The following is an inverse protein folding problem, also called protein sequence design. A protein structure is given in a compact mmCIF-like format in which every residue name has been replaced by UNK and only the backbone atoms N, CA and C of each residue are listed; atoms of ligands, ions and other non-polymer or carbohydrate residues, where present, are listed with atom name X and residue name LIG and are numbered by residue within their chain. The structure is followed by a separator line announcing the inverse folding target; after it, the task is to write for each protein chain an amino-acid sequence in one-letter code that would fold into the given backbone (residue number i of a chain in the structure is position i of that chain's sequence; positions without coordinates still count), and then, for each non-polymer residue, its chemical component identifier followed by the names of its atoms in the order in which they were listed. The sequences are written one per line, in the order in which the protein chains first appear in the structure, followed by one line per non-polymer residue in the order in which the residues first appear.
data_IF_803506094601
#
_entry.id   IF_803506094601
#
_cell.length_a   1.000
_cell.length_b   1.000
_cell.length_c   1.000
_cell.angle_alpha   90.00
_cell.angle_beta   90.00
_cell.angle_gamma   90.00
#
_symmetry.space_group_name_H-M   'P 1'
#
loop_
_entity.id
_entity.type
_entity.pdbx_description
1 polymer ?
#
# COMPACT_ATOMS: atom_id res chain seq x y z
N UNK A 1 -1.81 -8.68 22.30
CA UNK A 1 -0.86 -8.50 21.60
C UNK A 1 -1.10 -8.26 19.98
N UNK A 2 -2.36 -8.62 19.74
CA UNK A 2 -2.56 -8.15 18.58
C UNK A 2 -2.84 -6.87 17.57
N UNK A 3 -3.07 -6.15 18.35
CA UNK A 3 -3.14 -4.52 17.88
C UNK A 3 -1.89 -4.27 17.44
N UNK A 4 -0.72 -4.52 17.96
CA UNK A 4 0.86 -4.24 17.51
C UNK A 4 0.66 -4.50 16.22
N UNK A 5 0.89 -5.65 15.68
CA UNK A 5 0.96 -6.02 14.70
C UNK A 5 0.11 -5.12 13.64
N UNK A 6 -0.87 -5.17 13.84
CA UNK A 6 -1.64 -4.20 13.09
C UNK A 6 -1.31 -2.64 12.89
N UNK A 7 -0.53 -2.01 13.43
CA UNK A 7 0.14 -0.78 13.89
C UNK A 7 1.43 -0.46 13.06
N UNK A 8 1.99 -1.68 12.66
CA UNK A 8 2.94 -1.82 11.85
C UNK A 8 2.45 -2.14 10.15
N UNK A 9 1.22 -2.80 9.88
CA UNK A 9 0.64 -2.87 8.71
C UNK A 9 -0.14 -1.61 8.43
N UNK A 10 -1.04 -1.09 9.38
CA UNK A 10 -1.32 -0.22 9.57
C UNK A 10 -1.75 0.88 10.14
N UNK A 11 -1.95 2.36 9.14
CA UNK A 11 -1.53 3.52 10.06
C UNK A 11 -3.28 3.73 10.99
N UNK A 12 -2.99 2.99 12.02
CA UNK A 12 -4.03 3.41 12.77
C UNK A 12 -4.60 4.78 13.09
N UNK A 13 -3.18 5.58 13.71
CA UNK A 13 -3.74 6.86 13.91
C UNK A 13 -4.75 7.57 12.57
N UNK A 14 -4.47 7.05 11.27
CA UNK A 14 -4.73 8.02 10.46
C UNK A 14 -6.07 7.62 10.11
N UNK A 15 -6.71 5.76 10.52
CA UNK A 15 -7.76 5.65 9.88
C UNK A 15 -9.16 6.09 11.43
N UNK A 16 -8.55 5.62 12.08
CA UNK A 16 -9.53 7.09 13.32
C UNK A 16 -9.76 8.36 13.55
N UNK A 17 -8.74 8.82 12.42
CA UNK A 17 -9.35 10.14 12.23
C UNK A 17 -10.37 10.10 10.62
N UNK A 18 -10.07 8.93 9.75
CA UNK A 18 -10.66 9.19 8.68
C UNK A 18 -12.34 8.34 9.54
N UNK A 19 -11.92 7.15 9.92
CA UNK A 19 -13.36 7.43 10.75
C UNK A 19 -14.09 8.29 11.43
N UNK A 20 -13.69 8.82 12.02
CA UNK A 20 -14.05 9.75 12.82
C UNK A 20 -15.01 11.21 11.43
N UNK A 21 -14.19 11.42 10.80
CA UNK A 21 -14.40 12.41 9.97
C UNK A 21 -15.33 12.09 8.80
N UNK A 22 -15.47 11.01 8.61
CA UNK A 22 -16.11 10.37 6.67
C UNK A 22 -17.14 9.56 7.27
N UNK A 23 -16.78 8.48 8.50
CA UNK A 23 -17.37 7.14 8.81
C UNK A 23 -16.81 6.17 8.27
N UNK A 24 -16.49 5.21 9.01
CA UNK A 24 -15.44 3.48 8.68
C UNK A 24 -17.04 2.83 7.58
N UNK A 25 -17.68 3.42 7.26
CA UNK A 25 -18.51 2.91 6.00
C UNK A 25 -17.91 3.17 4.99
N UNK A 26 -17.75 4.80 4.85
CA UNK A 26 -17.40 5.37 3.53
C UNK A 26 -16.07 5.42 3.54
N UNK A 27 -14.95 5.30 4.41
CA UNK A 27 -13.69 4.63 4.22
C UNK A 27 -13.62 3.56 4.21
N UNK A 28 -14.26 2.43 3.98
CA UNK A 28 -14.51 1.07 3.44
C UNK A 28 -14.93 0.66 1.86
N UNK A 29 -15.58 1.62 1.42
CA UNK A 29 -15.79 1.78 -0.12
C UNK A 29 -14.81 2.41 -0.49
N UNK A 30 -13.65 3.26 -0.34
CA UNK A 30 -12.46 3.24 -0.33
C UNK A 30 -12.00 2.29 -0.95
N UNK A 31 -11.16 1.51 0.52
CA UNK A 31 -11.01 0.63 0.59
C UNK A 31 -11.22 -0.72 -0.79
N UNK A 32 -12.50 -1.25 -0.85
CA UNK A 32 -13.10 -1.67 -1.92
C UNK A 32 -12.54 -1.43 -3.31
N UNK A 33 -12.66 -0.36 -3.56
CA UNK A 33 -11.86 0.57 -4.69
C UNK A 33 -10.41 0.13 -4.96
N UNK A 34 -9.42 0.79 -3.70
CA UNK A 34 -8.41 0.01 -4.15
C UNK A 34 -8.17 -1.17 -4.39
N UNK A 35 -8.58 -2.02 -3.20
CA UNK A 35 -8.76 -3.32 -4.24
C UNK A 35 -8.93 -3.83 -5.02
N UNK A 36 -10.05 -3.06 -5.94
CA UNK A 36 -10.18 -3.51 -7.45
C UNK A 36 -9.32 -2.67 -8.13
N UNK A 37 -8.52 -1.72 -7.72
CA UNK A 37 -7.33 -1.38 -8.55
C UNK A 37 -6.20 -1.92 -8.62
N UNK A 38 -5.86 -2.54 -6.93
CA UNK A 38 -4.64 -3.40 -6.90
C UNK A 38 -3.90 -4.09 -7.81
N UNK A 39 -4.26 -5.05 -8.45
CA UNK A 39 -4.06 -5.63 -9.48
C UNK A 39 -3.20 -4.89 -10.82
N UNK A 40 -4.05 -3.53 -10.62
CA UNK A 40 -3.44 -3.02 -12.16
C UNK A 40 -2.15 -2.18 -11.79
N UNK A 41 -2.13 -1.83 -10.41
CA UNK A 41 -1.05 -1.40 -9.57
C UNK A 41 0.40 -2.21 -9.42
N UNK A 42 0.20 -3.41 -9.04
CA UNK A 42 0.81 -3.99 -9.09
C UNK A 42 1.49 -4.50 -10.22
N UNK A 43 0.70 -4.72 -11.10
CA UNK A 43 0.67 -5.44 -12.60
C UNK A 43 1.86 -4.32 -13.31
N UNK A 44 0.86 -3.02 -13.17
CA UNK A 44 1.87 -1.99 -13.78
C UNK A 44 3.71 -1.72 -13.35
N UNK A 45 3.60 -2.09 -11.69
CA UNK A 45 4.62 -2.28 -10.95
C UNK A 45 5.98 -3.33 -11.57
N UNK A 46 5.19 -4.66 -12.11
CA UNK A 46 5.88 -5.77 -12.52
C UNK A 46 6.33 -5.49 -13.71
N UNK A 47 5.69 -5.02 -14.74
CA UNK A 47 5.47 -4.82 -16.25
C UNK A 47 7.04 -3.54 -16.19
N UNK A 48 6.50 -2.45 -15.46
CA UNK A 48 7.93 -1.49 -15.15
C UNK A 48 9.51 -2.34 -15.21
N UNK A 49 9.68 -2.84 -14.14
CA UNK A 49 10.47 -3.52 -13.15
C UNK A 49 11.09 -4.66 -14.55
N UNK A 50 9.88 -5.23 -15.08
CA UNK A 50 10.78 -6.58 -16.29
C UNK A 50 11.04 -5.77 -17.36
N UNK A 51 10.25 -4.15 -17.94
CA UNK A 51 10.78 -3.97 -18.83
C UNK A 51 12.52 -2.91 -18.27
N UNK A 52 12.75 -3.15 -17.36
CA UNK A 52 14.04 -2.25 -17.09
C UNK A 52 14.18 -0.85 -16.77
N UNK A 53 12.65 -0.26 -17.18
CA UNK A 53 12.25 0.93 -17.03
C UNK A 53 12.33 1.38 -15.55
N UNK A 54 13.36 2.35 -15.12
CA UNK A 54 13.24 2.74 -13.85
C UNK A 54 12.08 4.34 -13.55
N UNK A 55 12.29 5.01 -14.80
CA UNK A 55 11.72 5.81 -14.99
C UNK A 55 10.11 5.92 -14.22
N UNK A 56 9.78 4.87 -15.00
CA UNK A 56 8.10 4.35 -15.06
C UNK A 56 8.25 3.43 -13.79
N UNK A 57 8.78 2.96 -13.12
CA UNK A 57 8.71 2.40 -12.26
C UNK A 57 8.49 2.96 -10.78
N UNK A 58 9.23 4.16 -11.09
CA UNK A 58 9.36 5.11 -9.87
C UNK A 58 8.10 5.85 -9.91
N UNK A 59 7.45 6.70 -11.01
CA UNK A 59 6.51 6.63 -11.49
C UNK A 59 5.01 5.85 -10.86
N UNK A 60 4.80 4.89 -11.23
CA UNK A 60 4.30 3.60 -10.67
C UNK A 60 4.17 3.83 -9.00
N UNK A 61 5.30 3.42 -8.69
CA UNK A 61 5.36 3.47 -7.25
C UNK A 61 4.95 4.55 -6.41
N UNK A 62 5.16 5.63 -7.13
CA UNK A 62 4.27 6.97 -6.51
C UNK A 62 2.74 6.90 -6.34
N UNK A 63 1.99 6.74 -7.69
CA UNK A 63 0.96 6.57 -7.50
C UNK A 63 -0.03 5.45 -7.29
N UNK A 64 1.04 4.18 -6.72
CA UNK A 64 0.65 3.13 -5.40
C UNK A 64 0.62 3.85 -4.13
N UNK A 65 1.84 4.14 -3.96
CA UNK A 65 2.39 4.45 -2.56
C UNK A 65 0.65 5.82 -1.82
N UNK A 66 0.96 6.85 -3.06
CA UNK A 66 -0.23 7.69 -3.04
C UNK A 66 -1.68 6.75 -2.28
N UNK A 67 -1.74 5.95 -3.56
CA UNK A 67 -2.90 4.73 -2.75
C UNK A 67 -3.54 4.48 -1.79
N UNK A 68 -2.62 3.62 -1.94
CA UNK A 68 -2.09 2.70 -0.45
C UNK A 68 -1.63 4.06 0.91
N UNK A 69 -1.63 5.13 1.10
CA UNK A 69 -1.58 6.00 1.60
C UNK A 69 -3.08 6.20 2.25
N UNK A 70 -3.27 6.87 1.75
CA UNK A 70 -4.91 7.07 1.36
C UNK A 70 -6.11 6.21 1.75
N UNK A 71 -5.72 4.85 2.01
CA UNK A 71 -6.44 4.11 2.77
C UNK A 71 -5.77 3.24 3.95
N UNK A 72 -4.69 4.08 4.28
CA UNK A 72 -3.77 3.75 5.66
C UNK A 72 -3.11 2.39 5.68
N UNK A 73 -2.67 1.63 4.07
CA UNK A 73 -1.77 0.97 4.19
C UNK A 73 -0.29 1.24 4.79
N UNK A 74 0.16 1.33 5.79
CA UNK A 74 1.57 2.09 6.07
C UNK A 74 2.25 0.89 5.66
N UNK A 75 2.54 -0.06 6.07
CA UNK A 75 3.55 -0.82 5.42
C UNK A 75 3.93 -0.88 3.95
N UNK A 76 2.77 -1.15 3.29
CA UNK A 76 2.54 -0.93 1.69
C UNK A 76 2.47 0.40 1.46
N UNK A 77 2.60 1.41 1.77
CA UNK A 77 3.10 2.71 1.52
C UNK A 77 4.70 2.84 2.13
N UNK A 78 5.02 2.58 2.56
CA UNK A 78 6.55 2.72 3.45
C UNK A 78 7.39 1.81 1.76
N UNK A 79 6.90 0.74 1.37
CA UNK A 79 7.69 -0.65 0.22
C UNK A 79 7.65 0.18 -0.94
N UNK A 80 6.07 0.96 -1.26
CA UNK A 80 6.37 2.05 -2.46
C UNK A 80 7.03 3.16 -2.44
N UNK A 81 7.27 3.50 -1.17
CA UNK A 81 8.01 5.05 -0.88
C UNK A 81 9.87 4.79 -1.34
N UNK A 82 9.84 3.26 -0.84
CA UNK A 82 11.05 2.88 -0.84
C UNK A 82 11.38 2.77 -2.68
N UNK A 83 10.16 2.01 -3.18
CA UNK A 83 10.18 1.52 -4.82
C UNK A 83 10.32 2.90 -5.26
N UNK A 84 9.97 4.44 -5.26
CA UNK A 84 9.82 5.41 -5.47
C UNK A 84 11.04 6.33 -5.87
N UNK A 85 12.06 5.95 -4.76
CA UNK A 85 13.24 6.41 -4.51
C UNK A 85 14.47 5.93 -5.57
N UNK A 86 14.57 5.57 -6.56
CA UNK A 86 15.19 4.91 -7.70
C UNK A 86 16.67 5.61 -7.32
N UNK A 87 16.97 6.58 -6.87
CA UNK A 87 18.51 7.11 -6.91
C UNK A 87 19.03 6.36 -5.53
N UNK A 88 18.21 6.10 -4.52
CA UNK A 88 18.92 5.75 -3.15
C UNK A 88 19.83 4.34 -3.74
N UNK A 89 21.19 4.58 -3.24
CA UNK A 89 22.23 3.27 -3.14
C UNK A 89 21.40 2.07 -2.76
N UNK A 90 20.82 2.07 -1.81
CA UNK A 90 20.45 0.79 -1.86
C UNK A 90 18.98 0.34 -2.28
N UNK A 91 18.58 0.65 -3.05
CA UNK A 91 17.16 0.91 -4.36
C UNK A 91 17.86 -0.23 -5.38
N UNK A 92 18.77 -0.35 -5.79
CA UNK A 92 19.65 -0.83 -6.81
C UNK A 92 19.81 -2.68 -5.60
N UNK A 93 19.54 -3.21 -4.94
CA UNK A 93 19.68 -4.35 -4.54
C UNK A 93 18.56 -4.70 -3.70
N UNK A 94 17.66 -3.75 -3.01
CA UNK A 94 16.75 -3.76 -2.69
C UNK A 94 15.04 -4.26 -3.61
N UNK A 95 15.01 -3.09 -4.50
CA UNK A 95 13.68 -2.92 -4.78
C UNK A 95 12.77 -4.29 -5.62
N UNK A 96 13.65 -5.35 -5.68
CA UNK A 96 13.13 -6.37 -6.34
C UNK A 96 12.31 -6.82 -5.13
N UNK A 97 13.10 -6.79 -4.00
CA UNK A 97 12.22 -7.60 -2.25
C UNK A 97 11.26 -6.67 -2.14
N UNK A 98 11.24 -5.60 -2.01
CA UNK A 98 9.82 -4.78 -1.91
C UNK A 98 9.18 -4.33 -2.88
N UNK A 99 9.27 -5.17 -3.91
CA UNK A 99 8.37 -4.93 -4.83
C UNK A 99 7.60 -6.26 -4.91
N UNK A 100 8.30 -7.77 -4.30
CA UNK A 100 7.92 -8.99 -4.40
C UNK A 100 6.89 -9.01 -2.76
N UNK A 101 7.13 -8.28 -2.00
CA UNK A 101 7.02 -7.36 -0.42
C UNK A 101 5.43 -6.93 -0.79
N UNK A 102 5.53 -5.78 -1.53
CA UNK A 102 4.12 -5.53 -1.78
C UNK A 102 3.28 -6.45 -2.81
N UNK A 103 3.86 -7.22 -3.48
CA UNK A 103 2.76 -8.25 -4.06
C UNK A 103 2.12 -8.98 -3.55
N UNK A 104 3.13 -9.63 -2.18
CA UNK A 104 2.79 -11.17 -1.37
C UNK A 104 1.86 -10.33 -0.28
N UNK A 105 1.91 -9.45 0.75
CA UNK A 105 1.66 -8.57 1.16
C UNK A 105 0.21 -7.87 1.07
N UNK A 106 0.06 -7.12 0.31
CA UNK A 106 -0.81 -5.82 -0.28
C UNK A 106 -2.35 -6.69 0.14
N UNK A 107 -2.67 -7.81 -0.32
CA UNK A 107 -3.51 -8.47 -0.17
C UNK A 107 -4.00 -8.90 0.59
N UNK A 108 -2.98 -9.51 1.61
CA UNK A 108 -2.99 -9.20 3.21
C UNK A 108 -3.04 -8.47 3.93
N UNK A 109 -2.33 -7.23 4.19
CA UNK A 109 -2.60 -6.32 4.28
C UNK A 109 -4.54 -5.37 4.38
N UNK A 110 -4.37 -5.18 2.83
CA UNK A 110 -6.18 -5.07 2.44
C UNK A 110 -7.03 -5.96 3.08
N UNK A 111 -7.08 -7.29 3.46
CA UNK A 111 -8.00 -8.44 4.08
C UNK A 111 -7.82 -7.70 5.87
N UNK A 112 -6.68 -7.62 6.11
CA UNK A 112 -6.85 -6.85 7.54
C UNK A 112 -7.02 -5.51 8.03
N UNK A 113 -7.21 -4.44 6.83
CA UNK A 113 -7.45 -3.26 6.36
C UNK A 113 -9.08 -3.61 6.90
N UNK A 114 -9.81 -4.09 5.87
CA UNK A 114 -11.35 -4.42 5.80
C UNK A 114 -11.54 -4.80 6.91
N UNK A 115 -11.72 -5.83 7.22
CA UNK A 115 -11.65 -6.79 8.83
C UNK A 115 -11.71 -5.50 9.73
N UNK A 116 -10.74 -4.33 9.97
CA UNK A 116 -10.76 -3.71 11.02
C UNK A 116 -11.49 -2.72 10.77
N UNK A 117 -11.75 -2.35 9.54
CA UNK A 117 -13.07 -1.54 8.78
C UNK A 117 -14.18 -1.80 8.95
N UNK A 118 -14.76 -2.93 9.08
CA UNK A 118 -15.85 -3.74 9.37
C UNK A 118 -15.81 -3.42 10.74
N UNK A 119 -14.94 -4.45 11.51
CA UNK A 119 -15.52 -4.03 12.92
C UNK A 119 -15.45 -2.77 13.18
N UNK A 120 -15.26 -1.26 13.07
CA UNK A 120 -15.32 -0.10 13.42
C UNK A 120 -17.13 0.54 12.54
N UNK A 121 -17.63 -0.37 11.48
CA UNK A 121 -18.94 -0.16 10.96
C UNK A 121 -19.83 -0.15 11.59
#
# INVERSE_FOLDING_TARGET
MATAELESILDLNTLEQYCSAIGAGTLLKSVVLFEQLMPEYVGNLVNAKEAQDKDTLCSEAHKFKGAAGSVGLKRIQQYAQLLQHGEAAEWSQGHDAWLQAIVDNASKDLAELKQYLESKA
#
